data_IF_161194091496
#
_entry.id   IF_161194091496
#
_cell.length_a   1.000
_cell.length_b   1.000
_cell.length_c   1.000
_cell.angle_alpha   90.00
_cell.angle_beta   90.00
_cell.angle_gamma   90.00
#
_symmetry.space_group_name_H-M   'P 1'
#
loop_
_entity.id
_entity.type
_entity.pdbx_description
1 polymer ?
#
# COMPACT_ATOMS: atom_id res chain seq x y z
N UNK A 1 -0.58 -13.68 13.11
CA UNK A 1 -0.64 -13.07 15.05
C UNK A 1 -1.78 -12.36 14.82
N UNK A 2 -2.89 -13.31 15.20
CA UNK A 2 -3.75 -12.94 15.78
C UNK A 2 -5.11 -14.21 16.01
N UNK A 3 -4.77 -14.27 17.28
CA UNK A 3 -5.41 -15.64 17.88
C UNK A 3 -6.40 -15.02 18.95
N UNK A 4 -8.15 -15.36 17.93
CA UNK A 4 -9.04 -15.51 18.78
C UNK A 4 -9.68 -16.77 19.33
N UNK A 5 -9.86 -16.58 20.82
CA UNK A 5 -10.23 -17.66 20.85
C UNK A 5 -11.92 -17.43 21.36
N UNK A 6 -12.20 -18.40 20.23
CA UNK A 6 -13.91 -18.79 20.73
C UNK A 6 -14.00 -19.63 22.01
N UNK A 7 -14.71 -19.23 22.84
CA UNK A 7 -15.23 -20.52 23.65
C UNK A 7 -16.73 -20.56 23.86
N UNK A 8 -17.03 -21.89 23.05
CA UNK A 8 -18.65 -22.25 22.98
C UNK A 8 -18.95 -22.76 24.01
N UNK A 9 -20.17 -22.61 24.72
CA UNK A 9 -20.92 -22.96 25.79
C UNK A 9 -21.78 -23.84 25.32
N UNK A 10 -21.70 -25.22 25.54
CA UNK A 10 -22.44 -26.46 25.09
C UNK A 10 -23.60 -25.98 25.84
N UNK A 11 -24.98 -25.82 26.14
CA UNK A 11 -26.32 -25.93 27.27
C UNK A 11 -26.92 -27.69 26.91
N UNK A 12 -26.63 -28.45 27.62
CA UNK A 12 -27.71 -29.50 27.38
C UNK A 12 -28.00 -29.79 28.46
N UNK A 13 -29.22 -29.05 29.09
CA UNK A 13 -30.17 -29.62 29.94
C UNK A 13 -30.92 -30.67 29.67
N UNK A 14 -30.69 -32.05 29.88
CA UNK A 14 -31.67 -32.97 29.97
C UNK A 14 -31.41 -34.08 31.26
N UNK A 15 -32.77 -33.51 32.14
CA UNK A 15 -33.06 -34.91 32.75
C UNK A 15 -32.68 -35.41 34.18
N UNK A 16 -33.46 -34.66 34.97
CA UNK A 16 -33.58 -35.59 36.54
C UNK A 16 -33.98 -37.18 36.58
N UNK A 17 -32.78 -38.45 36.96
CA UNK A 17 -33.44 -39.39 37.20
C UNK A 17 -32.86 -39.96 38.61
N UNK A 18 -33.80 -40.21 39.67
CA UNK A 18 -33.90 -40.44 40.72
C UNK A 18 -33.27 -41.90 40.94
N UNK A 19 -32.27 -41.93 41.85
CA UNK A 19 -32.19 -43.09 42.80
C UNK A 19 -31.32 -42.89 43.85
N UNK A 20 -31.56 -43.63 44.90
CA UNK A 20 -31.05 -43.32 46.07
C UNK A 20 -29.39 -43.92 46.13
N UNK A 21 -28.79 -43.45 46.63
CA UNK A 21 -27.19 -43.76 47.11
C UNK A 21 -27.39 -43.41 48.47
N UNK A 22 -27.31 -44.05 50.16
CA UNK A 22 -26.78 -43.92 50.77
C UNK A 22 -25.55 -44.18 51.22
N UNK A 23 -25.12 -43.30 51.91
CA UNK A 23 -23.04 -43.61 52.57
C UNK A 23 -21.97 -43.22 52.00
N UNK A 24 -22.09 -41.53 52.32
CA UNK A 24 -20.38 -42.06 53.06
C UNK A 24 -20.12 -40.57 53.49
N UNK A 25 -19.74 -40.52 54.82
CA UNK A 25 -19.46 -39.19 55.57
C UNK A 25 -18.36 -39.28 55.37
N UNK A 26 -17.76 -37.98 55.32
CA UNK A 26 -16.39 -36.76 55.76
C UNK A 26 -15.60 -37.66 54.38
N UNK A 27 -15.18 -36.77 53.47
CA UNK A 27 -13.98 -36.04 52.78
C UNK A 27 -14.12 -34.48 52.78
N UNK A 28 -13.54 -34.33 54.07
CA UNK A 28 -13.33 -32.64 54.30
C UNK A 28 -11.97 -32.43 53.24
N UNK A 29 -12.47 -31.98 52.03
CA UNK A 29 -11.88 -31.33 51.37
C UNK A 29 -12.85 -29.79 50.43
N UNK A 30 -13.73 -29.48 50.88
CA UNK A 30 -14.65 -28.20 50.18
C UNK A 30 -13.44 -27.66 49.97
N UNK A 31 -13.40 -27.46 48.73
CA UNK A 31 -12.24 -26.50 48.06
C UNK A 31 -13.30 -25.21 47.72
N UNK A 32 -13.96 -24.61 48.91
CA UNK A 32 -14.55 -23.43 48.79
C UNK A 32 -12.95 -22.45 48.51
N UNK A 33 -13.28 -21.63 47.02
CA UNK A 33 -13.00 -20.81 46.88
C UNK A 33 -13.08 -19.79 47.36
N UNK A 34 -12.46 -19.04 48.66
CA UNK A 34 -12.75 -18.39 49.04
C UNK A 34 -11.98 -17.13 48.43
N UNK A 35 -13.62 -16.57 47.28
CA UNK A 35 -13.18 -15.77 46.49
C UNK A 35 -12.86 -14.50 47.12
N UNK A 36 -12.07 -14.22 47.44
CA UNK A 36 -11.69 -12.72 48.44
C UNK A 36 -12.74 -11.45 47.51
N UNK A 37 -14.41 -11.15 47.73
CA UNK A 37 -15.05 -10.24 47.09
C UNK A 37 -14.45 -8.98 47.12
N UNK A 38 -13.27 -8.53 46.92
CA UNK A 38 -13.30 -6.99 46.92
C UNK A 38 -14.36 -6.24 46.17
N UNK A 39 -14.60 -5.10 46.74
CA UNK A 39 -15.67 -4.22 45.80
C UNK A 39 -14.09 -2.99 45.18
N UNK A 40 -13.87 -3.26 43.48
CA UNK A 40 -13.00 -2.69 43.14
C UNK A 40 -14.09 -1.67 42.96
N UNK A 41 -13.12 -0.60 43.00
CA UNK A 41 -13.38 1.18 42.45
C UNK A 41 -13.77 0.89 40.76
N UNK A 42 -15.05 1.55 40.46
CA UNK A 42 -15.72 1.22 39.21
C UNK A 42 -14.81 2.19 38.11
N UNK A 43 -14.33 1.75 37.47
CA UNK A 43 -13.73 2.04 36.42
C UNK A 43 -14.38 3.63 35.93
N UNK A 44 -13.29 4.00 35.23
CA UNK A 44 -13.43 5.82 34.78
C UNK A 44 -13.09 5.16 33.21
N UNK A 45 -13.83 5.22 32.59
CA UNK A 45 -14.19 4.88 31.09
C UNK A 45 -15.26 6.17 30.38
N UNK A 46 -14.26 6.90 29.54
CA UNK A 46 -15.32 7.94 28.79
C UNK A 46 -16.46 7.48 27.32
N UNK A 47 -17.25 6.65 27.72
CA UNK A 47 -17.80 5.82 26.70
C UNK A 47 -18.64 6.55 25.91
N UNK A 48 -19.17 7.24 26.81
CA UNK A 48 -20.51 8.21 26.30
C UNK A 48 -20.51 8.87 25.36
N UNK A 49 -19.99 10.28 26.02
CA UNK A 49 -19.88 11.37 25.74
C UNK A 49 -18.49 11.40 24.90
N UNK A 50 -19.05 12.21 23.45
CA UNK A 50 -17.15 12.92 22.92
C UNK A 50 -17.00 13.92 23.67
N UNK A 51 -15.44 14.19 22.88
CA UNK A 51 -15.13 15.10 23.78
C UNK A 51 -14.99 16.21 23.12
N UNK A 52 -15.25 17.61 22.92
CA UNK A 52 -15.57 18.63 22.26
C UNK A 52 -15.06 19.90 22.60
N UNK A 53 -13.59 20.18 22.36
CA UNK A 53 -13.11 21.06 22.78
C UNK A 53 -13.65 22.10 22.44
N UNK A 54 -13.71 23.52 23.21
CA UNK A 54 -14.05 24.72 22.96
C UNK A 54 -12.96 25.59 22.06
N UNK A 55 -13.19 26.24 20.78
CA UNK A 55 -12.83 26.40 19.91
C UNK A 55 -12.25 28.04 20.24
N UNK A 56 -12.96 28.91 20.65
CA UNK A 56 -12.48 29.90 21.49
C UNK A 56 -11.87 30.47 22.18
N UNK A 57 -11.23 29.17 23.18
CA UNK A 57 -10.42 29.11 24.59
C UNK A 57 -9.01 29.13 23.85
N UNK A 58 -8.52 29.66 25.01
CA UNK A 58 -6.89 29.88 24.33
C UNK A 58 -6.14 28.74 25.23
N UNK A 59 -6.86 27.85 25.79
CA UNK A 59 -5.88 26.66 26.09
C UNK A 59 -6.63 25.66 25.50
N UNK A 60 -6.95 25.49 24.31
CA UNK A 60 -7.72 25.19 23.46
C UNK A 60 -6.00 25.07 22.40
N UNK A 61 -5.29 24.02 22.05
CA UNK A 61 -4.27 23.57 21.11
C UNK A 61 -4.52 23.98 19.64
N UNK A 62 -4.01 24.91 18.53
CA UNK A 62 -4.49 25.54 17.18
C UNK A 62 -5.16 24.55 16.38
N UNK A 63 -4.45 22.90 16.68
CA UNK A 63 -4.51 22.46 15.44
C UNK A 63 -5.89 21.82 16.03
N UNK A 64 -6.61 21.66 17.06
CA UNK A 64 -8.16 21.50 17.91
C UNK A 64 -8.92 22.23 16.88
N UNK A 65 -8.33 23.66 16.45
CA UNK A 65 -9.11 24.64 16.09
C UNK A 65 -9.66 24.08 14.76
N UNK A 66 -8.79 23.13 13.94
CA UNK A 66 -8.91 23.37 12.46
C UNK A 66 -9.97 22.40 12.31
N UNK A 67 -10.76 22.65 10.66
CA UNK A 67 -11.45 21.32 9.94
C UNK A 67 -10.94 20.46 9.77
N UNK A 68 -9.77 20.44 10.26
CA UNK A 68 -8.89 18.80 10.10
C UNK A 68 -9.38 18.06 11.20
N UNK A 69 -9.56 18.36 12.39
CA UNK A 69 -10.05 18.09 13.77
C UNK A 69 -11.62 17.94 13.46
N UNK A 70 -12.42 18.78 13.39
CA UNK A 70 -13.79 18.50 12.94
C UNK A 70 -13.95 16.87 12.41
N UNK A 71 -13.37 17.32 10.88
CA UNK A 71 -13.46 15.36 10.08
C UNK A 71 -12.99 14.65 10.96
N UNK A 72 -11.98 14.92 11.98
CA UNK A 72 -11.74 13.18 13.07
C UNK A 72 -12.96 12.97 13.65
N UNK A 73 -13.30 14.14 14.43
CA UNK A 73 -14.57 14.20 15.32
C UNK A 73 -15.34 13.30 14.68
N UNK A 74 -15.90 13.86 14.06
CA UNK A 74 -17.06 13.32 12.74
C UNK A 74 -16.95 12.00 12.32
N UNK A 75 -15.49 11.29 11.73
CA UNK A 75 -15.22 10.17 11.48
C UNK A 75 -15.47 8.51 12.88
N UNK A 76 -15.08 9.58 14.20
CA UNK A 76 -15.10 8.93 15.25
C UNK A 76 -16.96 8.37 15.94
N UNK A 77 -17.27 9.85 15.79
CA UNK A 77 -18.54 9.83 16.56
C UNK A 77 -19.81 10.14 15.76
N UNK A 78 -19.38 10.29 14.30
CA UNK A 78 -20.69 10.43 13.37
C UNK A 78 -21.14 11.81 13.63
N UNK A 79 -22.36 12.03 13.35
CA UNK A 79 -23.51 12.98 13.92
C UNK A 79 -23.83 13.48 15.12
N UNK A 80 -22.89 12.88 15.71
CA UNK A 80 -23.43 12.93 17.22
C UNK A 80 -22.13 13.84 17.55
N UNK A 81 -21.21 14.17 16.62
CA UNK A 81 -20.54 15.18 17.04
C UNK A 81 -20.53 16.42 16.63
N UNK A 82 -21.91 16.45 16.18
CA UNK A 82 -22.80 18.11 15.84
C UNK A 82 -21.83 18.96 14.98
N UNK A 83 -20.98 17.97 14.18
CA UNK A 83 -20.32 18.48 12.96
C UNK A 83 -21.38 18.61 11.44
N UNK A 84 -21.21 19.70 10.93
CA UNK A 84 -21.78 19.52 9.84
C UNK A 84 -21.45 18.88 8.71
N UNK A 85 -21.88 17.80 8.05
CA UNK A 85 -21.25 16.92 6.87
C UNK A 85 -21.09 17.78 5.73
N UNK A 86 -21.86 18.41 5.47
CA UNK A 86 -21.40 19.57 4.14
C UNK A 86 -20.28 20.32 3.96
N UNK A 87 -19.88 21.16 5.48
CA UNK A 87 -18.42 21.24 5.37
C UNK A 87 -17.15 20.19 5.51
N UNK A 88 -17.39 19.28 5.50
CA UNK A 88 -16.60 18.11 5.16
C UNK A 88 -16.16 17.97 3.95
N UNK A 89 -16.31 18.33 2.90
CA UNK A 89 -16.17 18.73 1.82
C UNK A 89 -15.20 19.38 1.28
N UNK A 90 -14.25 19.90 0.28
CA UNK A 90 -13.54 20.95 0.06
C UNK A 90 -14.25 21.93 -0.40
N UNK A 91 -13.75 23.17 -0.52
CA UNK A 91 -14.93 24.33 -0.44
C UNK A 91 -14.43 24.33 -2.20
N UNK A 92 -14.91 24.94 -2.80
CA UNK A 92 -15.04 25.40 -4.45
C UNK A 92 -13.37 26.01 -4.58
N UNK A 93 -12.97 26.53 -4.18
CA UNK A 93 -11.61 27.09 -4.28
C UNK A 93 -10.20 26.05 -3.51
N UNK A 94 -10.49 24.82 -2.58
CA UNK A 94 -9.66 24.09 -2.66
C UNK A 94 -9.82 23.43 -3.75
N UNK A 95 -11.01 23.00 -4.24
CA UNK A 95 -10.85 21.93 -5.23
C UNK A 95 -10.69 22.24 -6.30
N UNK A 96 -10.80 23.60 -6.56
CA UNK A 96 -9.75 23.82 -7.91
C UNK A 96 -8.31 23.66 -7.92
N UNK A 97 -7.89 24.09 -6.62
CA UNK A 97 -6.32 23.86 -6.68
C UNK A 97 -6.29 22.35 -6.62
N UNK A 98 -6.63 21.76 -5.78
CA UNK A 98 -6.92 20.16 -6.06
C UNK A 98 -6.67 19.36 -7.35
N UNK A 99 -7.68 19.82 -8.21
CA UNK A 99 -7.67 19.66 -9.92
C UNK A 99 -6.72 20.46 -10.55
N UNK A 100 -6.32 21.49 -10.40
CA UNK A 100 -4.76 22.11 -10.93
C UNK A 100 -3.18 21.07 -10.80
N UNK A 101 -3.52 20.78 -9.40
CA UNK A 101 -2.31 20.39 -8.60
C UNK A 101 -2.29 18.73 -9.50
N UNK A 102 -3.31 18.34 -9.55
CA UNK A 102 -3.45 16.32 -10.46
C UNK A 102 -3.27 17.25 -11.74
N UNK A 103 -4.15 17.78 -12.58
CA UNK A 103 -3.58 17.68 -13.58
C UNK A 103 -2.16 18.06 -14.25
N UNK A 104 -1.54 18.57 -12.70
CA UNK A 104 0.01 19.25 -13.54
C UNK A 104 0.61 17.92 -13.52
N UNK A 105 0.23 17.31 -12.33
CA UNK A 105 1.58 15.88 -11.84
C UNK A 105 1.12 14.76 -12.24
N UNK A 106 -0.21 14.18 -12.71
CA UNK A 106 -0.85 13.20 -13.01
C UNK A 106 -1.43 13.69 -14.06
N UNK A 107 -1.28 13.24 -15.54
CA UNK A 107 -1.58 13.27 -16.46
C UNK A 107 -2.53 12.09 -17.31
N UNK A 108 -3.85 12.33 -18.24
CA UNK A 108 -4.21 11.69 -18.47
C UNK A 108 -3.63 10.54 -19.11
N UNK A 109 -4.26 9.20 -18.84
CA UNK A 109 -3.80 7.82 -19.73
C UNK A 109 -3.86 7.85 -21.30
N UNK A 110 -4.65 8.90 -21.78
CA UNK A 110 -4.17 9.07 -23.14
C UNK A 110 -3.06 9.53 -23.36
N UNK A 111 -2.71 10.79 -22.54
CA UNK A 111 -1.69 11.42 -22.94
C UNK A 111 -0.19 10.37 -22.75
N UNK A 112 -0.31 9.50 -21.64
CA UNK A 112 0.98 8.66 -20.98
C UNK A 112 1.26 7.79 -22.53
N UNK A 113 -0.26 6.66 -22.97
CA UNK A 113 -0.20 6.12 -24.25
C UNK A 113 0.56 6.69 -24.93
N UNK A 114 0.34 8.07 -25.35
CA UNK A 114 1.02 8.73 -26.48
C UNK A 114 2.49 8.79 -26.70
N UNK A 115 2.60 9.45 -25.39
CA UNK A 115 4.50 9.21 -25.02
C UNK A 115 5.22 7.57 -24.93
N UNK A 116 4.48 7.14 -24.59
CA UNK A 116 4.96 5.82 -24.72
C UNK A 116 5.26 5.23 -26.29
N UNK A 117 4.06 5.46 -26.80
CA UNK A 117 4.22 5.65 -28.60
C UNK A 117 5.16 6.11 -29.17
N UNK A 118 5.48 7.20 -28.97
CA UNK A 118 6.47 8.12 -28.98
C UNK A 118 7.80 8.15 -28.97
N UNK A 119 8.24 7.05 -27.93
CA UNK A 119 9.11 6.94 -27.22
C UNK A 119 9.43 5.24 -27.68
N UNK A 120 8.53 4.89 -28.23
CA UNK A 120 8.93 3.98 -28.77
C UNK A 120 9.29 3.72 -30.23
N UNK A 121 8.58 4.25 -31.00
CA UNK A 121 9.49 5.39 -32.13
C UNK A 121 10.42 5.47 -32.10
N UNK A 122 10.75 6.40 -31.81
CA UNK A 122 12.11 7.01 -31.51
C UNK A 122 13.19 5.91 -31.16
N UNK A 123 12.95 4.73 -30.11
CA UNK A 123 13.72 3.71 -30.12
C UNK A 123 14.43 2.65 -31.22
N UNK A 124 12.81 2.56 -31.61
CA UNK A 124 12.93 1.78 -32.87
C UNK A 124 13.78 2.71 -34.24
N UNK A 125 13.88 3.70 -34.58
CA UNK A 125 14.54 4.27 -35.17
C UNK A 125 15.62 4.60 -34.74
N UNK A 126 16.25 4.79 -33.76
CA UNK A 126 17.76 4.47 -33.20
C UNK A 126 18.18 3.39 -33.61
N UNK A 127 17.43 2.21 -33.64
CA UNK A 127 17.93 0.59 -33.66
C UNK A 127 18.16 0.18 -34.40
N UNK A 128 17.21 0.59 -35.51
CA UNK A 128 17.39 0.79 -37.30
C UNK A 128 18.88 1.34 -37.53
N UNK A 129 18.48 2.94 -37.18
CA UNK A 129 19.95 3.28 -37.93
C UNK A 129 21.47 2.56 -37.38
N UNK A 130 20.96 2.38 -35.75
CA UNK A 130 22.45 1.54 -35.35
C UNK A 130 23.09 0.43 -36.17
N UNK A 131 21.95 -0.20 -36.66
CA UNK A 131 21.86 -1.35 -37.26
C UNK A 131 22.61 -1.23 -38.82
N UNK A 132 21.48 -0.48 -39.44
CA UNK A 132 22.16 0.41 -40.86
C UNK A 132 23.94 0.62 -40.68
N UNK A 133 24.33 1.41 -39.88
CA UNK A 133 25.41 1.97 -39.58
C UNK A 133 26.78 0.97 -39.58
N UNK A 134 25.97 -0.08 -38.54
CA UNK A 134 27.09 -1.14 -38.62
C UNK A 134 27.28 -2.10 -39.97
N UNK A 135 25.80 -1.99 -41.01
CA UNK A 135 26.01 -3.16 -41.89
C UNK A 135 26.63 -2.00 -42.87
N UNK A 136 26.86 -0.75 -43.06
CA UNK A 136 27.65 0.01 -43.89
C UNK A 136 28.97 -0.43 -43.57
N UNK A 137 29.43 -0.48 -42.20
CA UNK A 137 30.86 -0.21 -41.58
C UNK A 137 31.42 -1.71 -41.87
N UNK A 138 30.70 -2.93 -41.66
CA UNK A 138 31.06 -4.10 -41.87
C UNK A 138 31.63 -4.18 -43.70
N UNK A 139 30.38 -3.80 -44.58
CA UNK A 139 30.64 -3.65 -46.00
C UNK A 139 31.29 -3.08 -46.13
N UNK A 140 32.02 -1.81 -45.62
CA UNK A 140 33.56 -1.06 -46.22
C UNK A 140 34.11 -2.34 -45.94
N UNK A 141 34.21 -2.30 -44.78
CA UNK A 141 35.70 -3.03 -44.28
C UNK A 141 36.17 -4.14 -45.05
N UNK A 142 34.59 -5.00 -46.04
CA UNK A 142 35.14 -6.39 -46.56
C UNK A 142 35.32 -5.92 -47.94
N UNK A 143 34.75 -4.55 -48.45
CA UNK A 143 35.12 -4.15 -50.13
C UNK A 143 36.72 -3.69 -49.58
N UNK A 144 37.47 -3.03 -48.49
CA UNK A 144 38.60 -2.72 -48.58
C UNK A 144 39.48 -3.80 -48.76
N UNK A 145 39.15 -4.45 -47.57
CA UNK A 145 39.54 -5.98 -47.75
C UNK A 145 39.97 -6.81 -49.51
N UNK A 146 39.33 -6.79 -49.83
CA UNK A 146 39.20 -7.23 -50.95
C UNK A 146 39.73 -6.71 -52.45
N UNK A 147 39.55 -5.46 -52.44
CA UNK A 147 40.47 -4.15 -53.30
C UNK A 147 41.97 -4.50 -52.54
N UNK A 148 42.54 -4.76 -51.53
CA UNK A 148 44.10 -4.88 -50.85
C UNK A 148 44.25 -5.61 -51.08
N UNK A 149 43.61 -7.18 -51.45
CA UNK A 149 43.74 -8.69 -51.52
C UNK A 149 43.95 -8.74 -53.51
N UNK A 150 43.15 -7.75 -53.87
CA UNK A 150 43.58 -7.51 -55.16
C UNK A 150 44.50 -6.86 -56.18
N UNK A 151 44.88 -6.10 -55.26
CA UNK A 151 46.01 -5.30 -55.57
C UNK A 151 47.38 -5.58 -54.68
N UNK A 152 47.51 -6.97 -54.56
CA UNK A 152 48.71 -7.50 -54.62
C UNK A 152 48.99 -8.90 -55.61
N UNK A 153 48.87 -8.40 -57.04
CA UNK A 153 48.92 -9.37 -58.21
C UNK A 153 50.32 -10.26 -58.21
N UNK A 154 51.55 -9.65 -57.35
CA UNK A 154 53.03 -9.31 -57.88
C UNK A 154 53.86 -10.48 -57.14
N UNK A 155 54.11 -10.40 -56.01
CA UNK A 155 54.53 -11.29 -54.82
C UNK A 155 54.27 -12.81 -55.16
N UNK A 156 53.44 -13.21 -55.79
CA UNK A 156 53.93 -14.75 -55.93
C UNK A 156 54.42 -15.17 -56.78
N UNK A 157 54.82 -14.44 -58.08
CA UNK A 157 55.51 -14.71 -59.18
C UNK A 157 57.41 -14.84 -58.37
N UNK A 158 57.89 -14.47 -57.60
CA UNK A 158 59.21 -14.17 -57.31
C UNK A 158 59.87 -16.00 -56.47
N UNK A 159 58.99 -16.51 -56.00
CA UNK A 159 59.07 -17.95 -55.51
C UNK A 159 59.46 -19.07 -55.82
N UNK A 160 59.38 -18.92 -57.54
CA UNK A 160 59.34 -19.91 -58.16
C UNK A 160 60.88 -20.07 -59.24
N UNK A 161 61.58 -19.38 -58.88
CA UNK A 161 63.05 -19.32 -59.43
C UNK A 161 64.37 -19.63 -59.17
N UNK A 162 64.12 -20.04 -57.70
CA UNK A 162 65.28 -20.79 -56.40
C UNK A 162 65.04 -22.07 -56.45
N UNK A 163 65.88 -22.96 -57.81
CA UNK A 163 66.06 -24.25 -58.18
C UNK A 163 66.99 -24.46 -58.83
#
# INVERSE_FOLDING_TARGET
>A
MLCRRTAALCTTFKQLSSSKAVLSVNSQCGFLLQIASYNPKPLKLNLRNPYIPDKDSEKTPEWQKTARYDRKLFGRYGSASGVDPASLWPTHEQLEKIIAEENEWHPPLEVMLKNIEAREKEESDKRLAKALCRGQLSATSLKTLATILGSYPILFFFSCCIT
#
